data_IF_501515756127
#
_entry.id   IF_501515756127
#
_cell.length_a   1.000
_cell.length_b   1.000
_cell.length_c   1.000
_cell.angle_alpha   90.00
_cell.angle_beta   90.00
_cell.angle_gamma   90.00
#
_symmetry.space_group_name_H-M   'P 1'
#
loop_
_entity.id
_entity.type
_entity.pdbx_description
1 polymer ?
#
# COMPACT_ATOMS: atom_id res chain seq x y z
N UNK A 1 10.89 -0.57 -23.50
CA UNK A 1 10.52 0.36 -24.41
C UNK A 1 9.14 -0.14 -24.99
N UNK A 2 8.58 -0.29 -25.70
CA UNK A 2 7.27 -0.24 -26.12
C UNK A 2 6.76 -1.71 -25.83
N UNK A 3 7.39 -2.92 -26.50
CA UNK A 3 7.83 -4.20 -25.95
C UNK A 3 7.40 -4.36 -24.39
N UNK A 4 7.84 -4.03 -23.43
CA UNK A 4 7.79 -3.66 -21.92
C UNK A 4 6.30 -3.09 -21.56
N UNK A 5 6.44 -2.27 -21.86
CA UNK A 5 4.38 -1.39 -21.80
C UNK A 5 3.62 -2.69 -22.38
N UNK A 6 4.09 -3.39 -23.61
CA UNK A 6 2.74 -4.27 -23.97
C UNK A 6 2.44 -5.25 -23.12
N UNK A 7 3.43 -5.85 -22.03
CA UNK A 7 3.26 -7.26 -21.41
C UNK A 7 3.33 -6.34 -19.84
N UNK A 8 3.01 -5.82 -19.85
CA UNK A 8 2.45 -5.22 -18.68
C UNK A 8 1.10 -5.87 -17.60
N UNK A 9 1.59 -6.08 -16.78
CA UNK A 9 -0.12 -6.97 -15.99
C UNK A 9 -1.01 -6.32 -16.35
N UNK A 10 -1.19 -5.43 -16.66
CA UNK A 10 -2.30 -4.08 -16.44
C UNK A 10 -3.40 -4.74 -17.92
N UNK A 11 -2.63 -5.66 -18.72
CA UNK A 11 -3.46 -5.96 -20.34
C UNK A 11 -3.91 -7.25 -19.84
N UNK A 12 -3.42 -7.72 -18.47
CA UNK A 12 -3.86 -9.11 -18.00
C UNK A 12 -5.12 -9.40 -17.95
N UNK A 13 -6.11 -10.79 -18.98
CA UNK A 13 -7.66 -10.70 -18.91
C UNK A 13 -8.07 -11.08 -17.79
N UNK A 14 -7.24 -11.53 -16.67
CA UNK A 14 -8.16 -11.80 -14.96
C UNK A 14 -8.41 -10.46 -14.40
N UNK A 15 -7.42 -9.05 -14.77
CA UNK A 15 -7.56 -8.27 -13.99
C UNK A 15 -8.20 -7.25 -14.66
N UNK A 16 -8.80 -7.25 -15.76
CA UNK A 16 -8.89 -6.54 -16.35
C UNK A 16 -10.45 -5.40 -15.95
N UNK A 17 -11.33 -6.24 -15.10
CA UNK A 17 -12.68 -6.27 -14.38
C UNK A 17 -12.25 -5.35 -13.37
N UNK A 18 -11.58 -5.64 -12.48
CA UNK A 18 -10.73 -4.82 -11.32
C UNK A 18 -10.07 -3.32 -12.04
N UNK A 19 -9.52 -3.60 -13.00
CA UNK A 19 -8.53 -2.10 -13.83
C UNK A 19 -10.10 -1.40 -13.98
N UNK A 20 -11.01 -1.88 -15.01
CA UNK A 20 -12.03 -1.05 -15.21
C UNK A 20 -12.41 -0.43 -13.61
N UNK A 21 -13.43 -1.15 -12.61
CA UNK A 21 -13.68 -0.41 -11.50
C UNK A 21 -12.44 0.61 -11.22
N UNK A 22 -11.43 0.22 -10.96
CA UNK A 22 -10.38 1.37 -10.63
C UNK A 22 -10.76 2.61 -11.47
N UNK A 23 -10.45 2.43 -12.64
CA UNK A 23 -10.96 3.32 -13.72
C UNK A 23 -12.40 4.10 -13.14
N UNK A 24 -13.26 3.51 -12.56
CA UNK A 24 -14.13 4.12 -12.79
C UNK A 24 -14.34 4.98 -11.25
N UNK A 25 -13.91 4.66 -10.19
CA UNK A 25 -13.73 5.22 -8.83
C UNK A 25 -14.04 4.06 -7.61
N UNK A 26 -14.49 3.22 -8.39
CA UNK A 26 -15.13 2.19 -7.91
C UNK A 26 -13.80 1.49 -7.31
N UNK A 27 -13.27 1.94 -5.64
CA UNK A 27 -12.51 1.41 -5.26
C UNK A 27 -12.52 0.19 -4.47
N UNK A 28 -13.85 0.23 -3.93
CA UNK A 28 -13.64 -0.70 -2.54
C UNK A 28 -14.53 -2.09 -3.61
N UNK A 29 -14.83 -2.01 -4.77
CA UNK A 29 -15.72 -2.93 -5.40
C UNK A 29 -14.16 -3.43 -6.65
N UNK A 30 -13.08 -2.84 -6.00
CA UNK A 30 -12.16 -3.31 -7.35
C UNK A 30 -11.13 -4.51 -5.77
N UNK A 31 -11.15 -3.72 -5.19
CA UNK A 31 -10.72 -4.51 -4.05
C UNK A 31 -11.37 -6.12 -3.97
N UNK A 32 -12.70 -5.95 -3.69
CA UNK A 32 -13.39 -6.96 -3.63
C UNK A 32 -12.84 -7.74 -4.80
N UNK A 33 -12.95 -7.27 -5.77
CA UNK A 33 -13.00 -8.14 -7.10
C UNK A 33 -11.46 -8.91 -7.59
N UNK A 34 -10.06 -8.42 -6.79
CA UNK A 34 -9.07 -8.73 -6.70
C UNK A 34 -9.27 -9.83 -5.19
N UNK A 35 -9.89 -9.62 -4.23
CA UNK A 35 -9.94 -10.51 -3.34
C UNK A 35 -10.37 -12.21 -3.60
N UNK A 36 -11.28 -11.83 -4.26
CA UNK A 36 -12.00 -13.31 -5.60
C UNK A 36 -10.59 -13.92 -6.25
N UNK A 37 -9.96 -13.25 -7.17
CA UNK A 37 -8.94 -13.52 -8.00
C UNK A 37 -8.24 -14.12 -6.84
N UNK A 38 -7.17 -13.57 -6.12
CA UNK A 38 -6.75 -13.61 -4.65
C UNK A 38 -6.95 -15.25 -4.25
N UNK A 39 -8.20 -15.19 -3.82
CA UNK A 39 -8.57 -16.50 -3.12
C UNK A 39 -8.41 -18.04 -3.79
N UNK A 40 -8.01 -17.72 -5.61
CA UNK A 40 -7.62 -18.94 -5.89
C UNK A 40 -6.23 -18.97 -6.12
N UNK A 41 -5.36 -17.63 -6.29
CA UNK A 41 -3.97 -17.32 -6.55
C UNK A 41 -3.71 -16.56 -5.10
N UNK A 42 -3.45 -16.70 -4.20
CA UNK A 42 -2.90 -16.08 -2.65
C UNK A 42 -1.47 -15.84 -2.84
N UNK A 43 -1.04 -16.09 -3.56
CA UNK A 43 0.54 -15.65 -3.32
C UNK A 43 0.87 -14.87 -4.69
N UNK A 44 -0.16 -14.53 -5.66
CA UNK A 44 0.56 -14.18 -6.97
C UNK A 44 0.60 -11.88 -6.81
N UNK A 45 1.88 -12.27 -7.00
CA UNK A 45 2.61 -10.83 -6.67
C UNK A 45 1.64 -9.54 -7.79
N UNK A 46 1.10 -10.19 -8.68
CA UNK A 46 0.30 -8.86 -9.80
C UNK A 46 -0.95 -8.62 -8.96
N UNK A 47 -1.63 -9.64 -8.44
CA UNK A 47 -3.00 -9.71 -7.90
C UNK A 47 -2.67 -9.00 -6.40
N UNK A 48 -2.02 -9.23 -5.93
CA UNK A 48 -1.48 -9.13 -4.68
C UNK A 48 -1.55 -6.59 -4.74
N UNK A 49 -0.36 -6.94 -5.82
CA UNK A 49 -0.37 -5.28 -6.13
C UNK A 49 -1.36 -4.67 -6.17
N UNK A 50 -2.03 -5.45 -7.27
CA UNK A 50 -3.68 -4.85 -7.61
C UNK A 50 -4.41 -4.62 -6.16
N UNK A 51 -4.82 -5.38 -5.58
CA UNK A 51 -5.56 -4.90 -4.44
C UNK A 51 -5.00 -4.05 -3.68
N UNK A 52 -3.62 -3.94 -3.11
CA UNK A 52 -3.39 -2.71 -2.31
C UNK A 52 -3.28 -1.43 -2.91
N UNK A 53 -3.31 -1.81 -4.82
CA UNK A 53 -3.12 -0.64 -5.21
C UNK A 53 -4.86 0.51 -5.20
N UNK A 54 -5.69 -0.32 -5.31
CA UNK A 54 -7.20 -0.06 -5.28
C UNK A 54 -7.23 0.69 -3.82
N UNK A 55 -6.98 -0.06 -3.01
CA UNK A 55 -7.18 -0.08 -1.46
C UNK A 55 -6.25 1.17 -1.21
N UNK A 56 -5.60 1.63 -1.96
CA UNK A 56 -4.14 3.06 -1.36
C UNK A 56 -5.55 3.98 -2.02
N UNK A 57 -5.36 3.79 -3.42
CA UNK A 57 -6.02 5.01 -4.05
C UNK A 57 -7.25 5.21 -3.15
N UNK A 58 -8.31 4.21 -2.81
CA UNK A 58 -9.58 4.78 -2.14
C UNK A 58 -9.86 5.31 -1.32
N UNK A 59 -8.46 4.81 -0.06
CA UNK A 59 -8.24 5.82 1.25
C UNK A 59 -7.91 7.06 0.74
N UNK A 60 -7.01 7.27 -0.57
CA UNK A 60 -6.30 8.89 -0.56
C UNK A 60 -7.63 9.78 -1.53
N UNK A 61 -8.80 9.31 -2.17
CA UNK A 61 -9.21 9.43 -2.64
C UNK A 61 -10.52 10.77 -2.07
N UNK A 62 -10.30 12.09 -2.51
CA UNK A 62 -10.41 13.31 -2.09
C UNK A 62 -10.03 14.16 -0.91
N UNK A 63 -8.16 13.32 -1.34
CA UNK A 63 -7.66 14.01 -0.04
C UNK A 63 -6.52 15.10 -0.65
N UNK A 64 -5.84 15.89 0.26
CA UNK A 64 -4.61 16.45 -0.43
C UNK A 64 -3.45 15.59 0.43
N UNK A 65 -2.85 15.67 -0.24
CA UNK A 65 -0.95 15.00 0.20
C UNK A 65 -0.42 15.88 0.90
N UNK A 66 -0.96 17.22 0.86
CA UNK A 66 -0.05 18.20 1.47
C UNK A 66 -1.03 18.16 3.33
N UNK A 67 -1.86 17.90 3.16
CA UNK A 67 -2.77 18.05 4.80
C UNK A 67 -2.66 17.02 5.24
N UNK A 68 -2.54 15.80 4.69
CA UNK A 68 -2.00 14.72 5.14
C UNK A 68 -0.69 14.52 5.65
N UNK A 69 0.10 15.07 5.19
CA UNK A 69 1.48 15.27 5.84
C UNK A 69 1.82 16.30 6.89
N UNK A 70 0.80 17.33 7.33
CA UNK A 70 0.85 18.53 7.77
C UNK A 70 0.35 17.59 9.25
N UNK A 71 -0.83 16.96 9.06
CA UNK A 71 -1.84 16.32 10.30
C UNK A 71 -0.47 15.24 10.80
N UNK A 72 0.21 14.69 10.11
CA UNK A 72 1.01 13.58 10.36
C UNK A 72 1.88 14.49 11.21
N UNK A 73 2.58 15.50 10.88
CA UNK A 73 3.73 16.42 11.70
C UNK A 73 2.80 16.87 12.95
N UNK A 74 1.46 17.22 13.00
CA UNK A 74 1.35 18.03 13.96
C UNK A 74 0.78 17.06 15.09
N UNK A 75 0.67 15.89 14.60
CA UNK A 75 -0.09 14.71 15.71
C UNK A 75 0.81 13.33 15.35
N UNK A 76 1.83 13.41 15.87
CA UNK A 76 2.58 12.14 15.92
C UNK A 76 2.37 11.08 16.24
N UNK A 77 1.53 11.18 17.24
CA UNK A 77 0.73 10.01 18.10
C UNK A 77 -0.24 9.45 17.44
N UNK A 78 -0.86 10.40 16.22
CA UNK A 78 -2.52 9.52 16.06
C UNK A 78 -1.82 9.05 14.87
N UNK A 79 -2.35 7.74 14.52
CA UNK A 79 -2.45 6.48 13.89
C UNK A 79 -2.94 6.58 12.57
N UNK A 80 -3.92 6.86 12.71
CA UNK A 80 -4.62 6.89 11.28
C UNK A 80 -3.52 8.34 10.79
N UNK A 81 -3.64 9.37 10.82
CA UNK A 81 -2.33 10.79 10.51
C UNK A 81 -1.27 9.79 10.30
N UNK A 82 -0.71 9.12 10.69
CA UNK A 82 0.87 8.20 9.98
C UNK A 82 -0.18 7.63 9.40
N UNK A 83 -0.63 6.62 9.23
CA UNK A 83 -1.00 5.45 7.87
C UNK A 83 -1.82 6.50 6.77
N UNK A 84 -1.99 7.15 6.69
CA UNK A 84 -2.51 8.36 5.49
C UNK A 84 -1.50 8.59 4.92
N UNK A 85 -0.71 9.51 5.79
CA UNK A 85 0.51 9.96 5.40
C UNK A 85 1.73 8.86 4.66
N UNK A 86 1.83 7.74 5.22
CA UNK A 86 2.25 6.85 4.75
C UNK A 86 1.99 6.19 3.04
N UNK A 87 0.54 6.20 3.15
CA UNK A 87 -0.44 5.97 1.84
C UNK A 87 0.01 6.75 0.94
N UNK A 88 0.51 8.43 1.14
CA UNK A 88 0.58 9.07 0.60
C UNK A 88 1.92 9.20 -0.48
N UNK A 89 2.99 9.24 0.78
CA UNK A 89 4.25 9.06 0.56
C UNK A 89 4.77 8.33 -0.47
N UNK A 90 4.00 6.62 -0.58
CA UNK A 90 4.36 5.67 -1.23
C UNK A 90 3.71 5.59 -2.19
N UNK A 91 2.28 6.13 -2.93
CA UNK A 91 1.92 6.48 -4.01
C UNK A 91 2.62 7.53 -4.39
N UNK A 92 3.12 8.35 -4.11
CA UNK A 92 3.39 9.83 -4.82
C UNK A 92 4.96 9.11 -4.57
N UNK A 93 6.04 8.19 -4.52
CA UNK A 93 7.12 7.75 -4.81
C UNK A 93 7.95 7.90 -3.78
N UNK A 94 7.69 8.11 -3.31
CA UNK A 94 8.48 8.93 -1.50
C UNK A 94 8.55 6.70 -0.67
N UNK A 95 8.87 6.28 -1.08
CA UNK A 95 8.86 4.35 -0.88
C UNK A 95 9.25 4.88 0.13
N UNK A 96 10.54 4.73 0.40
CA UNK A 96 11.34 4.92 1.80
C UNK A 96 11.18 5.11 2.89
N UNK A 97 10.35 6.77 2.32
CA UNK A 97 10.03 7.47 3.76
C UNK A 97 8.46 7.07 4.27
N UNK A 98 7.81 6.35 3.44
CA UNK A 98 6.77 5.95 3.94
C UNK A 98 6.71 4.88 4.84
N UNK A 99 7.37 3.84 4.55
CA UNK A 99 8.67 2.75 5.01
C UNK A 99 8.85 2.86 5.81
N UNK A 100 9.64 3.49 6.84
CA UNK A 100 10.43 4.02 7.24
C UNK A 100 9.13 4.71 8.75
N UNK A 101 8.39 5.69 7.96
CA UNK A 101 7.07 5.84 9.04
C UNK A 101 6.61 5.01 9.74
N UNK A 102 6.17 3.89 8.92
CA UNK A 102 5.51 2.85 9.68
C UNK A 102 6.18 2.26 10.27
N UNK A 103 7.51 1.80 10.09
CA UNK A 103 8.36 1.19 10.88
C UNK A 103 8.57 1.91 12.25
N UNK A 104 8.53 3.58 12.18
CA UNK A 104 8.76 4.18 13.40
C UNK A 104 7.08 3.96 14.23
N UNK A 105 6.19 3.86 13.82
CA UNK A 105 4.83 3.70 13.79
C UNK A 105 4.82 2.95 14.99
N UNK A 106 5.61 1.55 14.52
CA UNK A 106 4.90 0.08 15.03
C UNK A 106 6.10 0.29 16.27
N UNK A 107 6.91 0.85 16.06
CA UNK A 107 7.81 0.44 17.74
C UNK A 107 7.41 1.89 18.38
N UNK A 108 6.45 2.74 18.20
CA UNK A 108 5.79 3.40 19.29
C UNK A 108 4.12 3.29 19.43
N UNK A 109 3.62 2.15 18.79
CA UNK A 109 2.75 1.28 19.55
C UNK A 109 2.67 0.23 20.00
N UNK A 110 1.85 -0.47 20.18
CA UNK A 110 1.13 -1.33 21.11
C UNK A 110 0.40 -2.13 20.60
N UNK A 111 -0.16 -3.47 20.77
CA UNK A 111 -1.03 -4.46 20.21
C UNK A 111 -1.88 -3.78 19.23
N UNK A 112 -3.34 -3.94 19.04
CA UNK A 112 -4.32 -3.43 17.89
C UNK A 112 -3.44 -2.20 16.68
N UNK A 113 -2.88 -1.38 17.89
CA UNK A 113 -2.44 0.16 17.01
C UNK A 113 -0.92 -0.34 16.64
N UNK A 114 -0.11 -1.67 16.90
CA UNK A 114 0.91 -1.73 16.28
C UNK A 114 0.51 -2.70 15.20
N UNK A 115 -0.38 -3.33 15.46
CA UNK A 115 -1.00 -4.24 14.00
C UNK A 115 -1.30 -4.13 12.90
N UNK A 116 -2.11 -2.63 13.34
CA UNK A 116 -2.61 -1.80 12.25
C UNK A 116 -1.40 -1.05 11.44
N UNK A 117 -0.55 -0.84 11.97
CA UNK A 117 0.35 0.25 11.22
C UNK A 117 1.57 -1.22 10.79
N UNK A 118 1.47 -1.99 11.52
CA UNK A 118 2.44 -3.97 10.84
C UNK A 118 1.39 -4.27 9.45
N UNK A 119 0.33 -3.95 9.80
CA UNK A 119 -0.61 -4.67 8.40
C UNK A 119 -0.58 -3.73 6.98
N UNK A 120 -0.65 -2.60 7.50
CA UNK A 120 -0.55 -0.92 6.21
C UNK A 120 0.89 -1.20 6.21
N UNK A 121 2.16 -1.61 6.14
CA UNK A 121 3.14 -1.70 5.67
C UNK A 121 3.37 -2.89 5.34
N UNK A 122 2.69 -4.26 5.22
CA UNK A 122 3.02 -5.08 4.66
C UNK A 122 2.06 -5.36 3.45
N UNK A 123 0.24 -4.60 3.24
CA UNK A 123 -0.02 -3.97 2.12
C UNK A 123 0.89 -2.78 1.20
N UNK A 124 1.23 -1.74 1.72
CA UNK A 124 2.59 -1.28 0.89
C UNK A 124 3.68 -1.92 0.43
N UNK A 125 4.00 -3.21 0.71
CA UNK A 125 5.22 -3.65 0.57
C UNK A 125 4.69 -4.87 -0.82
N UNK A 126 3.41 -4.78 -0.94
CA UNK A 126 2.39 -5.32 -2.29
C UNK A 126 2.17 -4.59 -2.96
N UNK A 127 1.80 -3.56 -2.68
CA UNK A 127 2.08 -2.67 -3.68
C UNK A 127 3.14 -2.45 -4.81
N UNK A 128 4.29 -1.92 -3.93
CA UNK A 128 5.37 -1.58 -4.83
C UNK A 128 5.96 -2.92 -5.14
N UNK A 129 5.78 -4.61 -4.68
CA UNK A 129 6.15 -5.80 -5.58
C UNK A 129 7.12 -6.37 -4.59
N UNK A 130 7.64 -7.46 -4.25
CA UNK A 130 8.98 -7.61 -3.72
C UNK A 130 10.38 -7.27 -4.25
N UNK A 131 10.22 -7.11 -5.64
CA UNK A 131 11.50 -6.55 -6.52
C UNK A 131 12.06 -4.89 -6.00
N UNK A 132 11.06 -4.60 -5.10
CA UNK A 132 11.51 -2.85 -5.30
C UNK A 132 12.74 -3.09 -3.89
N UNK A 133 13.52 -2.15 -4.62
CA UNK A 133 14.62 -2.53 -3.21
C UNK A 133 14.73 -1.72 -2.18
N UNK A 134 13.85 -1.28 -1.53
CA UNK A 134 13.28 -0.79 -0.11
C UNK A 134 12.85 -1.85 0.92
N UNK A 135 11.68 -2.77 0.22
CA UNK A 135 11.39 -3.84 0.24
C UNK A 135 11.95 -4.07 1.08
N UNK A 136 13.26 -5.28 1.39
CA UNK A 136 14.26 -5.86 2.14
C UNK A 136 14.61 -5.06 3.18
N UNK A 137 15.21 -3.61 3.21
CA UNK A 137 15.80 -3.21 4.17
C UNK A 137 14.74 -2.69 4.96
N UNK A 138 13.55 -2.61 4.43
CA UNK A 138 12.51 -2.41 5.58
C UNK A 138 11.89 -3.67 6.27
N UNK A 139 11.59 -4.65 5.43
CA UNK A 139 11.21 -5.68 6.77
C UNK A 139 12.38 -6.11 7.99
N UNK A 140 13.55 -5.96 6.96
CA UNK A 140 14.87 -6.03 8.22
C UNK A 140 14.08 -5.37 10.00
N UNK A 141 14.18 -3.90 9.00
CA UNK A 141 13.96 -2.73 10.09
C UNK A 141 12.14 -3.38 10.68
N UNK A 142 11.42 -3.44 10.21
CA UNK A 142 9.98 -4.46 10.83
C UNK A 142 10.62 -5.08 11.92
N UNK A 143 11.26 -5.91 11.35
CA UNK A 143 11.69 -7.15 12.27
C UNK A 143 12.19 -6.69 13.79
N UNK A 144 13.40 -5.78 13.56
CA UNK A 144 13.75 -5.44 14.83
C UNK A 144 12.93 -4.60 15.74
N UNK A 145 11.95 -3.74 15.40
CA UNK A 145 10.96 -2.72 15.96
C UNK A 145 10.15 -3.87 16.82
N UNK A 146 10.12 -5.02 16.33
CA UNK A 146 8.43 -5.99 16.54
C UNK A 146 9.40 -6.76 17.87
N UNK A 147 10.41 -7.12 17.75
CA UNK A 147 11.16 -7.65 19.17
C UNK A 147 12.82 -6.89 19.44
#
# INVERSE_FOLDING_TARGET
>A
SEMCIRDRPKNDPRTAQAEQLIADGKFDEAVAAYDALLANQPNDAVLKAGRAGAAVLGRLAGTDPRELFQSAQDAPDDLDAQLAAADAQVLGGDVKGGFDRLVETVRRTRDEDRDRARTRLLELFDLVGPDDPNVAPARRSLAGALF
#
